data_IF_318521252360
#
_entry.id   IF_318521252360
#
_cell.length_a   1.000
_cell.length_b   1.000
_cell.length_c   1.000
_cell.angle_alpha   90.00
_cell.angle_beta   90.00
_cell.angle_gamma   90.00
#
_symmetry.space_group_name_H-M   'P 1'
#
loop_
_entity.id
_entity.type
_entity.pdbx_description
1 polymer ?
#
# COMPACT_ATOMS: atom_id res chain seq x y z
N UNK A 1 31.85 18.04 -20.50
CA UNK A 1 31.84 17.91 -19.04
C UNK A 1 30.86 19.07 -17.95
N UNK A 2 31.51 19.86 -18.78
CA UNK A 2 30.02 21.11 -18.39
C UNK A 2 28.45 21.01 -18.55
N UNK A 3 28.41 20.22 -19.69
CA UNK A 3 26.90 19.55 -20.00
C UNK A 3 26.15 18.87 -19.38
N UNK A 4 27.43 17.59 -18.63
CA UNK A 4 26.64 16.39 -17.32
C UNK A 4 26.56 17.43 -16.20
N UNK A 5 27.33 17.95 -15.76
CA UNK A 5 27.06 18.84 -14.45
C UNK A 5 25.88 19.72 -14.73
N UNK A 6 25.81 20.25 -15.52
CA UNK A 6 23.88 21.40 -15.85
C UNK A 6 23.26 20.55 -15.75
N UNK A 7 23.41 19.19 -16.65
CA UNK A 7 22.05 18.24 -15.87
C UNK A 7 21.41 17.72 -15.03
N UNK A 8 22.72 17.67 -14.16
CA UNK A 8 22.62 16.66 -12.76
C UNK A 8 22.11 18.11 -12.09
N UNK A 9 22.36 19.33 -11.85
CA UNK A 9 21.86 20.40 -11.03
C UNK A 9 20.17 20.68 -11.72
N UNK A 10 20.21 19.97 -12.85
CA UNK A 10 18.53 20.65 -13.35
C UNK A 10 17.76 19.34 -12.60
N UNK A 11 18.34 18.26 -12.56
CA UNK A 11 17.33 17.16 -11.98
C UNK A 11 17.19 16.76 -10.49
N UNK A 12 18.25 17.37 -9.70
CA UNK A 12 17.77 17.83 -8.30
C UNK A 12 17.02 18.10 -7.70
N UNK A 13 16.06 19.61 -8.50
CA UNK A 13 15.24 20.18 -7.81
C UNK A 13 13.88 19.14 -8.26
N UNK A 14 14.09 18.66 -9.32
CA UNK A 14 12.71 17.67 -9.65
C UNK A 14 12.73 16.61 -8.75
N UNK A 15 13.91 15.66 -8.85
CA UNK A 15 13.71 14.66 -7.48
C UNK A 15 13.41 15.03 -5.67
N UNK A 16 13.31 16.07 -5.52
CA UNK A 16 13.49 16.96 -4.55
C UNK A 16 11.31 17.12 -4.19
N UNK A 17 11.10 18.06 -5.57
CA UNK A 17 9.60 17.95 -5.77
C UNK A 17 8.62 16.54 -5.92
N UNK A 18 9.89 15.55 -6.40
CA UNK A 18 8.63 14.67 -6.33
C UNK A 18 8.51 13.61 -5.50
N UNK A 19 9.76 13.91 -4.41
CA UNK A 19 9.49 12.92 -2.82
C UNK A 19 8.54 13.81 -2.05
N UNK A 20 8.63 15.20 -2.08
CA UNK A 20 7.55 15.85 -1.04
C UNK A 20 6.00 15.38 -1.94
N UNK A 21 5.94 15.63 -3.04
CA UNK A 21 4.42 15.23 -3.72
C UNK A 21 3.86 13.85 -3.28
N UNK A 22 5.06 13.22 -3.08
CA UNK A 22 4.73 11.36 -2.70
C UNK A 22 4.51 11.58 -1.58
N UNK A 23 5.24 11.93 -0.41
CA UNK A 23 4.50 12.14 0.82
C UNK A 23 2.84 13.02 1.22
N UNK A 24 3.06 14.18 0.29
CA UNK A 24 1.22 14.75 0.15
C UNK A 24 0.31 13.69 -0.62
N UNK A 25 0.88 13.45 -1.81
CA UNK A 25 -0.43 11.89 -2.35
C UNK A 25 -0.93 11.24 -1.42
N UNK A 26 0.55 10.47 -0.80
CA UNK A 26 -0.06 9.57 0.40
C UNK A 26 -0.85 9.62 1.68
N UNK A 27 -0.77 11.66 1.85
CA UNK A 27 -1.68 11.86 2.90
C UNK A 27 -3.12 12.20 2.33
N UNK A 28 -3.28 12.56 1.25
CA UNK A 28 -4.59 12.53 0.72
C UNK A 28 -5.24 11.27 0.02
N UNK A 29 -4.29 10.01 -0.34
CA UNK A 29 -4.42 8.60 -0.18
C UNK A 29 -5.56 8.21 1.19
N UNK A 30 -4.79 8.22 2.35
CA UNK A 30 -5.27 8.33 3.63
C UNK A 30 -6.28 8.73 3.85
N UNK A 31 -6.63 10.07 4.07
CA UNK A 31 -7.76 10.96 4.10
C UNK A 31 -8.91 10.26 3.33
N UNK A 32 -8.89 10.57 2.08
CA UNK A 32 -10.02 9.56 0.79
C UNK A 32 -10.24 7.99 1.17
N UNK A 33 -9.34 7.68 1.88
CA UNK A 33 -9.73 5.72 2.87
C UNK A 33 -10.46 6.57 3.98
N UNK A 34 -9.85 6.80 4.87
CA UNK A 34 -10.97 7.78 6.10
C UNK A 34 -12.14 8.16 5.68
N UNK A 35 -12.82 8.77 5.26
CA UNK A 35 -13.64 8.99 4.26
C UNK A 35 -14.73 7.94 2.89
N UNK A 36 -13.78 7.43 3.33
CA UNK A 36 -14.56 6.02 2.42
C UNK A 36 -14.87 6.30 1.27
N UNK A 37 -14.16 6.93 0.70
CA UNK A 37 -13.87 7.00 -0.59
C UNK A 37 -12.53 6.46 -1.47
N UNK A 38 -12.83 4.62 -1.46
CA UNK A 38 -12.06 3.82 -1.85
C UNK A 38 -11.54 3.88 -3.19
N UNK A 39 -12.64 4.15 -4.13
CA UNK A 39 -11.91 3.92 -5.73
C UNK A 39 -10.77 5.21 -5.50
N UNK A 40 -11.04 6.42 -4.98
CA UNK A 40 -9.98 7.70 -5.09
C UNK A 40 -8.54 7.55 -4.17
N UNK A 41 -9.48 6.62 -3.25
CA UNK A 41 -7.88 6.17 -2.37
C UNK A 41 -6.53 5.52 -3.09
N UNK A 42 -7.24 4.15 -3.67
CA UNK A 42 -6.83 3.51 -4.66
C UNK A 42 -6.07 4.23 -5.52
N UNK A 43 -6.73 5.09 -6.59
CA UNK A 43 -5.80 6.10 -7.14
C UNK A 43 -4.61 6.95 -6.96
N UNK A 44 -4.87 7.00 -5.66
CA UNK A 44 -3.54 7.75 -5.42
C UNK A 44 -2.68 6.78 -4.61
N UNK A 45 -3.33 5.90 -3.91
CA UNK A 45 -1.94 4.56 -3.27
C UNK A 45 -1.15 4.36 -4.46
N UNK A 46 -2.14 4.46 -5.90
CA UNK A 46 -1.45 3.28 -6.64
C UNK A 46 -0.51 4.29 -7.52
N UNK A 47 -0.39 5.60 -7.02
CA UNK A 47 0.94 6.70 -7.75
C UNK A 47 1.95 6.66 -6.82
N UNK A 48 1.54 6.49 -5.16
CA UNK A 48 2.70 6.33 -4.03
C UNK A 48 3.36 5.08 -4.29
N UNK A 49 2.54 3.88 -4.89
CA UNK A 49 3.31 2.82 -5.43
C UNK A 49 4.22 2.92 -6.48
N UNK A 50 3.99 3.34 -7.36
CA UNK A 50 4.38 3.46 -8.96
C UNK A 50 6.05 4.30 -8.02
N UNK A 51 6.01 5.75 -7.64
CA UNK A 51 7.25 6.43 -7.16
C UNK A 51 7.74 5.68 -5.96
N UNK A 52 7.06 5.05 -5.19
CA UNK A 52 7.95 4.26 -4.03
C UNK A 52 7.82 2.45 -3.85
N UNK A 53 7.77 1.86 -4.84
CA UNK A 53 7.44 0.59 -4.80
C UNK A 53 7.82 -0.11 -3.02
N UNK A 54 8.73 0.05 -2.77
CA UNK A 54 9.35 -0.30 -1.17
C UNK A 54 8.71 0.17 -0.18
N UNK A 55 7.97 0.77 -0.19
CA UNK A 55 7.06 1.18 1.21
C UNK A 55 6.02 0.18 1.15
N UNK A 56 5.81 -0.35 2.51
CA UNK A 56 4.54 -1.29 2.91
C UNK A 56 3.38 -0.89 2.86
N UNK A 57 3.51 0.48 3.41
CA UNK A 57 2.03 1.15 3.68
C UNK A 57 1.21 1.34 2.68
N UNK A 58 1.55 1.95 1.36
CA UNK A 58 0.54 2.01 -0.01
C UNK A 58 -0.34 0.62 0.00
N UNK A 59 0.84 -0.32 0.13
CA UNK A 59 0.09 -1.81 -0.29
C UNK A 59 -1.05 -2.04 1.11
N UNK A 60 -0.70 -1.73 2.04
CA UNK A 60 -1.52 -2.50 3.38
C UNK A 60 -2.86 -1.48 3.03
N UNK A 61 -3.20 -0.16 2.88
CA UNK A 61 -3.97 0.79 2.82
C UNK A 61 -4.85 0.54 1.25
N UNK A 62 -4.14 0.64 0.54
CA UNK A 62 -4.66 0.25 -0.84
C UNK A 62 -6.01 -1.29 -0.17
N UNK A 63 -5.14 -2.53 -0.02
CA UNK A 63 -5.39 -3.77 0.75
C UNK A 63 -7.18 -3.82 1.39
N UNK A 64 -6.83 -2.44 2.43
CA UNK A 64 -8.11 -1.83 3.14
C UNK A 64 -9.34 -1.18 2.12
N UNK A 65 -8.61 -0.49 1.11
CA UNK A 65 -9.87 -0.08 0.33
C UNK A 65 -10.44 -1.27 -0.48
N UNK A 66 -9.49 -2.34 -1.01
CA UNK A 66 -10.25 -3.06 -2.15
C UNK A 66 -10.98 -4.24 -0.81
N UNK A 67 -10.56 -4.42 0.03
CA UNK A 67 -11.54 -5.06 0.62
C UNK A 67 -12.65 -4.81 1.05
N UNK A 68 -12.98 -3.61 1.27
CA UNK A 68 -14.22 -2.49 1.39
C UNK A 68 -15.02 -2.43 -0.09
N UNK A 69 -14.29 -2.71 -1.08
CA UNK A 69 -15.00 -2.74 -2.11
C UNK A 69 -15.40 -4.23 -2.98
N UNK A 70 -15.08 -5.07 -1.75
CA UNK A 70 -15.38 -6.64 -2.00
C UNK A 70 -14.34 -7.10 -3.18
N UNK A 71 -13.10 -6.76 -3.41
CA UNK A 71 -12.31 -7.07 -4.27
C UNK A 71 -11.15 -7.83 -3.18
N UNK A 72 -11.39 -9.41 -2.79
CA UNK A 72 -11.06 -10.08 -1.77
C UNK A 72 -9.41 -10.71 -2.75
N UNK A 73 -9.42 -11.05 -3.71
CA UNK A 73 -8.87 -11.57 -4.63
C UNK A 73 -7.36 -10.06 -4.34
N UNK A 74 -7.56 -8.90 -4.76
CA UNK A 74 -6.83 -7.58 -4.98
C UNK A 74 -6.49 -7.38 -3.42
N UNK A 75 -7.00 -7.37 -2.38
CA UNK A 75 -6.90 -7.34 -1.35
C UNK A 75 -5.85 -8.31 -0.67
N UNK A 76 -5.56 -9.36 -0.73
CA UNK A 76 -5.22 -10.73 -0.63
C UNK A 76 -3.68 -10.26 -1.31
N UNK A 77 -3.82 -10.31 -2.19
CA UNK A 77 -2.34 -9.59 -3.53
C UNK A 77 -1.60 -8.51 -2.51
N UNK A 78 -2.72 -7.21 -2.04
CA UNK A 78 -1.29 -5.72 -1.70
C UNK A 78 -1.64 -6.59 -0.11
N UNK A 79 -1.89 -7.53 0.57
CA UNK A 79 -1.54 -7.88 1.88
C UNK A 79 -0.19 -8.49 1.63
N UNK A 80 0.43 -9.35 0.88
CA UNK A 80 1.23 -10.50 0.52
C UNK A 80 2.71 -9.20 0.32
N UNK A 81 2.19 -8.09 -0.73
CA UNK A 81 3.17 -7.22 -1.01
C UNK A 81 3.53 -6.36 0.61
N UNK A 82 2.44 -6.13 0.98
CA UNK A 82 2.97 -5.85 2.55
C UNK A 82 3.66 -6.16 3.24
N UNK A 83 3.47 -7.51 3.57
CA UNK A 83 3.87 -8.43 4.12
C UNK A 83 5.21 -8.45 4.12
N UNK A 84 5.57 -8.89 3.03
CA UNK A 84 7.28 -9.09 2.32
C UNK A 84 7.88 -7.91 2.81
N UNK A 85 7.05 -6.45 2.89
CA UNK A 85 8.03 -5.37 2.98
C UNK A 85 8.38 -5.48 4.64
N UNK A 86 6.82 -5.99 5.32
CA UNK A 86 7.04 -5.40 6.90
C UNK A 86 6.34 -6.77 7.67
N UNK A 87 6.92 -7.87 7.84
CA UNK A 87 5.95 -8.78 8.19
C UNK A 87 5.55 -8.48 9.54
N UNK A 88 5.68 -7.54 10.11
CA UNK A 88 4.92 -7.25 11.81
C UNK A 88 3.60 -6.07 11.61
N UNK A 89 3.36 -6.07 10.59
CA UNK A 89 1.98 -5.51 10.30
C UNK A 89 0.73 -5.91 10.41
N UNK A 90 0.35 -5.79 11.71
CA UNK A 90 -0.86 -6.83 12.49
C UNK A 90 -1.87 -6.74 11.46
N UNK A 91 -2.44 -5.67 11.69
CA UNK A 91 -3.36 -5.45 10.36
C UNK A 91 -3.44 -5.75 8.98
N UNK A 92 -2.25 -6.60 8.69
CA UNK A 92 -2.09 -6.84 7.14
C UNK A 92 -2.54 -8.68 7.42
N UNK A 93 -2.07 -8.91 8.35
CA UNK A 93 -2.90 -10.26 8.25
C UNK A 93 -4.12 -10.62 8.62
N UNK A 94 -4.75 -9.63 9.44
CA UNK A 94 -6.14 -9.51 9.52
C UNK A 94 -7.36 -9.67 8.10
N UNK A 95 -6.26 -8.25 7.51
CA UNK A 95 -7.47 -7.98 6.16
C UNK A 95 -6.99 -9.24 5.33
N UNK A 96 -5.96 -9.89 5.26
CA UNK A 96 -5.54 -10.65 4.40
C UNK A 96 -6.55 -12.49 5.03
N UNK A 97 -6.44 -12.47 6.19
CA UNK A 97 -7.78 -13.78 6.67
C UNK A 97 -8.74 -13.07 6.99
N UNK A 98 -9.30 -12.17 6.58
CA UNK A 98 -10.52 -11.68 6.31
C UNK A 98 -11.08 -11.80 4.69
N UNK A 99 -9.78 -11.74 3.72
CA UNK A 99 -10.34 -11.58 2.49
C UNK A 99 -10.03 -13.22 2.21
N UNK A 100 -9.12 -14.39 2.45
CA UNK A 100 -9.37 -15.60 2.44
C UNK A 100 -10.44 -16.10 3.18
N UNK A 101 -11.15 -15.61 4.50
CA UNK A 101 -12.25 -16.57 4.17
C UNK A 101 -13.55 -16.07 3.44
N UNK A 102 -13.81 -14.96 3.03
CA UNK A 102 -14.44 -14.58 1.36
C UNK A 102 -14.31 -15.23 0.41
N UNK A 103 -12.79 -15.62 0.23
CA UNK A 103 -12.49 -16.30 -0.76
C UNK A 103 -12.76 -18.32 -0.49
N UNK A 104 -13.21 -18.54 0.13
CA UNK A 104 -12.78 -19.85 1.21
C UNK A 104 -11.93 -20.57 1.54
N UNK A 105 -10.61 -19.53 1.51
CA UNK A 105 -9.17 -20.17 2.04
C UNK A 105 -9.59 -20.41 3.13
N UNK A 106 -10.33 -21.08 4.08
CA UNK A 106 -10.65 -21.10 5.55
C UNK A 106 -9.17 -21.39 6.33
N UNK A 107 -8.49 -22.72 5.97
CA UNK A 107 -7.01 -22.56 6.88
C UNK A 107 -5.96 -21.74 6.79
N UNK A 108 -5.92 -20.94 5.20
CA UNK A 108 -5.06 -20.31 5.23
C UNK A 108 -5.29 -19.01 6.34
N UNK A 109 -6.40 -18.91 6.15
CA UNK A 109 -7.38 -17.62 7.09
C UNK A 109 -7.13 -17.95 8.55
N UNK A 110 -7.05 -18.83 8.96
CA UNK A 110 -6.80 -19.24 10.48
C UNK A 110 -5.65 -18.78 10.54
N UNK A 111 -4.40 -19.78 9.84
CA UNK A 111 -2.66 -19.31 10.23
C UNK A 111 -2.79 -17.83 10.39
N UNK A 112 -3.14 -17.03 9.16
CA UNK A 112 -3.30 -15.25 9.75
C UNK A 112 -3.98 -15.02 10.90
N UNK A 113 -4.74 -15.24 11.27
CA UNK A 113 -5.30 -15.16 12.39
C UNK A 113 -4.50 -15.28 13.54
N UNK A 114 -4.12 -16.66 13.15
CA UNK A 114 -3.19 -16.99 14.69
C UNK A 114 -2.28 -15.73 14.89
N UNK A 115 -1.91 -15.79 13.40
CA UNK A 115 -0.19 -14.77 13.60
C UNK A 115 -0.61 -13.50 13.47
N UNK A 116 -1.78 -13.02 13.43
CA UNK A 116 -2.48 -11.26 13.93
C UNK A 116 -2.17 -11.78 15.71
N UNK A 117 -2.83 -12.83 15.99
CA UNK A 117 -2.79 -12.53 17.77
C UNK A 117 -1.29 -12.88 18.14
N UNK A 118 -0.50 -13.60 17.78
CA UNK A 118 0.84 -13.79 18.09
C UNK A 118 1.61 -12.15 17.94
N UNK A 119 1.60 -11.41 17.27
CA UNK A 119 1.95 -9.97 17.22
C UNK A 119 1.12 -9.18 18.18
#
# INVERSE_FOLDING_TARGET
MIRKILTAILLLPTLLYAQINTERVMTIARNALYFEDYVLSIQYFNQVINAKPYLYEPYFFRGLAKINLDDYQGAESDCDAAIQRNPFVVGAYQIRGLARIRQNKFDEAIEDYKTAIKY
#
